data_IF_723777471747
#
_entry.id   IF_723777471747
#
_cell.length_a   1.000
_cell.length_b   1.000
_cell.length_c   1.000
_cell.angle_alpha   90.00
_cell.angle_beta   90.00
_cell.angle_gamma   90.00
#
_symmetry.space_group_name_H-M   'P 1'
#
loop_
_entity.id
_entity.type
_entity.pdbx_description
1 polymer ?
#
# COMPACT_ATOMS: atom_id res chain seq x y z
N UNK A 1 4.63 1.09 -28.23
CA UNK A 1 5.23 1.63 -26.47
C UNK A 1 4.60 0.40 -25.75
N UNK A 2 5.87 -0.34 -24.84
CA UNK A 2 5.45 -1.70 -24.25
C UNK A 2 4.22 -0.80 -23.40
N UNK A 3 3.71 -1.99 -23.01
CA UNK A 3 2.34 -1.43 -22.07
C UNK A 3 2.85 -2.11 -20.65
N UNK A 4 3.02 -1.30 -19.71
CA UNK A 4 3.46 -2.28 -18.28
C UNK A 4 2.90 -3.02 -17.75
N UNK A 5 3.91 -4.00 -16.85
CA UNK A 5 2.67 -4.85 -16.43
C UNK A 5 3.45 -5.54 -14.90
N UNK A 6 2.60 -6.59 -14.81
CA UNK A 6 3.54 -7.21 -13.00
C UNK A 6 4.37 -8.63 -13.63
N UNK A 7 5.54 -8.46 -13.86
CA UNK A 7 6.08 -9.31 -14.24
C UNK A 7 6.32 -10.35 -12.79
N UNK A 8 6.52 -11.93 -12.74
CA UNK A 8 6.91 -12.72 -12.10
C UNK A 8 8.31 -13.48 -12.43
N UNK A 9 9.07 -14.00 -11.57
CA UNK A 9 10.29 -14.58 -11.66
C UNK A 9 10.34 -15.75 -10.34
N UNK A 10 10.55 -16.93 -10.90
CA UNK A 10 10.64 -18.18 -9.98
C UNK A 10 12.14 -18.36 -9.78
N UNK A 11 13.16 -17.62 -10.13
CA UNK A 11 14.53 -17.75 -10.11
C UNK A 11 15.70 -16.58 -9.55
N UNK A 12 15.10 -15.85 -8.81
CA UNK A 12 15.18 -14.50 -8.49
C UNK A 12 16.19 -13.42 -8.81
N UNK A 13 14.91 -13.70 -10.19
CA UNK A 13 15.31 -12.36 -11.24
C UNK A 13 15.70 -12.93 -12.75
N UNK A 14 16.13 -13.83 -13.10
CA UNK A 14 16.87 -14.57 -14.00
C UNK A 14 16.18 -14.31 -15.48
N UNK A 15 14.63 -15.21 -14.95
CA UNK A 15 13.38 -14.97 -15.91
C UNK A 15 12.48 -14.12 -15.54
N UNK A 16 11.63 -13.55 -16.45
CA UNK A 16 10.47 -13.34 -16.21
C UNK A 16 9.36 -13.81 -16.88
N UNK A 17 8.21 -13.89 -16.57
CA UNK A 17 6.76 -14.33 -17.11
C UNK A 17 6.04 -12.79 -17.05
N UNK A 18 5.44 -12.31 -18.06
CA UNK A 18 4.64 -10.82 -18.10
C UNK A 18 3.41 -11.23 -17.59
N UNK A 19 2.89 -10.64 -16.90
CA UNK A 19 1.34 -10.17 -16.62
C UNK A 19 0.76 -8.89 -16.71
N UNK A 20 -0.62 -8.80 -17.30
CA UNK A 20 -0.18 -6.93 -17.87
C UNK A 20 -1.17 -6.19 -16.88
N UNK A 21 -0.97 -4.87 -16.80
CA UNK A 21 -0.99 -3.68 -16.32
C UNK A 21 -0.93 -3.77 -15.10
N UNK A 22 0.15 -3.02 -13.92
CA UNK A 22 -0.32 -2.06 -13.24
C UNK A 22 1.02 -2.25 -11.68
N UNK A 23 1.02 -1.24 -11.57
CA UNK A 23 1.87 -0.52 -10.66
C UNK A 23 2.58 -0.83 -8.88
N UNK A 24 1.20 -2.02 -8.73
CA UNK A 24 0.83 -2.28 -7.11
C UNK A 24 0.68 -4.13 -7.46
N UNK A 25 1.53 -4.33 -6.32
CA UNK A 25 1.65 -6.10 -6.15
C UNK A 25 1.60 -6.19 -4.45
N UNK A 26 0.72 -7.10 -3.70
CA UNK A 26 0.70 -7.50 -2.68
C UNK A 26 0.64 -9.08 -2.53
N UNK A 27 0.97 -9.49 -1.47
CA UNK A 27 1.26 -10.89 -1.50
C UNK A 27 0.90 -10.90 0.03
N UNK A 28 -0.06 -12.03 0.08
CA UNK A 28 -0.94 -13.16 1.12
C UNK A 28 0.71 -13.28 2.26
N UNK A 29 0.95 -12.74 3.23
CA UNK A 29 1.61 -12.58 4.33
C UNK A 29 1.69 -14.34 5.16
N UNK A 30 0.62 -14.86 4.95
CA UNK A 30 0.37 -16.59 5.83
C UNK A 30 0.38 -17.51 3.92
N UNK A 31 -0.10 -16.70 3.11
CA UNK A 31 0.05 -18.13 1.71
C UNK A 31 0.43 -16.89 0.52
N UNK A 32 1.83 -17.76 0.36
CA UNK A 32 2.46 -16.59 -0.71
C UNK A 32 2.11 -17.14 -2.37
N UNK A 33 1.42 -18.08 -2.49
CA UNK A 33 0.28 -18.61 -3.43
C UNK A 33 -0.74 -17.70 -3.76
N UNK A 34 -1.07 -16.85 -2.76
CA UNK A 34 -2.48 -16.03 -2.93
C UNK A 34 -1.82 -14.60 -3.22
N UNK A 35 -2.18 -14.08 -4.57
CA UNK A 35 -1.39 -12.88 -4.23
C UNK A 35 -2.47 -11.62 -5.08
N UNK A 36 -2.39 -10.22 -4.89
CA UNK A 36 -2.90 -9.36 -5.18
C UNK A 36 -2.44 -8.14 -6.08
N UNK A 37 -3.29 -8.22 -7.32
CA UNK A 37 -2.62 -6.93 -8.13
C UNK A 37 -3.73 -6.35 -8.93
N UNK A 38 -3.22 -4.80 -10.28
CA UNK A 38 -4.12 -4.63 -10.99
C UNK A 38 -4.11 -5.62 -11.75
N UNK A 39 -5.49 -5.77 -12.86
CA UNK A 39 -6.03 -6.15 -13.98
C UNK A 39 -7.19 -5.59 -14.46
N UNK A 40 -7.03 -6.71 -15.77
CA UNK A 40 -8.49 -6.02 -16.69
C UNK A 40 -9.65 -7.10 -16.77
N UNK A 41 -10.77 -6.88 -16.18
CA UNK A 41 -11.95 -7.70 -16.70
C UNK A 41 -12.71 -6.82 -17.40
N UNK A 42 -12.96 -7.81 -18.99
CA UNK A 42 -14.07 -7.26 -19.67
C UNK A 42 -13.68 -6.03 -20.11
N UNK A 43 -12.43 -5.69 -20.27
CA UNK A 43 -11.82 -3.99 -20.71
C UNK A 43 -11.67 -3.07 -19.66
N UNK A 44 -11.89 -3.15 -18.11
CA UNK A 44 -12.36 -2.45 -17.37
C UNK A 44 -11.33 -2.90 -16.38
N UNK A 45 -10.46 -1.67 -15.37
CA UNK A 45 -9.36 -1.86 -14.65
C UNK A 45 -10.09 -1.94 -13.32
N UNK A 46 -9.16 -3.40 -12.48
CA UNK A 46 -9.84 -4.19 -11.40
C UNK A 46 -8.48 -4.46 -10.70
N UNK A 47 -8.95 -4.61 -9.15
CA UNK A 47 -8.14 -5.31 -8.34
C UNK A 47 -8.39 -6.84 -8.50
N UNK A 48 -7.78 -8.08 -8.99
CA UNK A 48 -7.72 -8.72 -9.06
C UNK A 48 -6.90 -9.46 -7.57
N UNK A 49 -7.47 -11.07 -8.07
CA UNK A 49 -6.33 -11.55 -6.72
C UNK A 49 -6.37 -13.16 -7.37
N UNK A 50 -5.17 -13.79 -7.25
CA UNK A 50 -4.43 -15.29 -7.69
C UNK A 50 -4.40 -16.08 -6.45
N UNK A 51 -4.54 -17.10 -6.23
CA UNK A 51 -4.73 -18.14 -5.50
C UNK A 51 -3.41 -19.28 -5.76
N UNK A 52 -2.95 -19.20 -6.67
CA UNK A 52 -2.01 -19.89 -8.12
C UNK A 52 -0.37 -19.33 -8.23
N UNK A 53 -0.53 -18.33 -7.10
CA UNK A 53 0.98 -18.06 -7.40
C UNK A 53 1.21 -17.04 -8.84
N UNK A 54 -0.19 -16.24 -9.08
CA UNK A 54 -0.51 -15.50 -10.64
C UNK A 54 -1.02 -16.28 -11.99
N UNK A 55 -1.00 -17.17 -11.38
CA UNK A 55 -1.47 -18.08 -12.96
C UNK A 55 -2.99 -18.27 -13.29
N UNK A 56 -3.80 -17.67 -12.16
CA UNK A 56 -5.25 -17.72 -12.75
C UNK A 56 -5.59 -16.56 -11.74
N UNK A 57 -6.48 -15.45 -12.29
CA UNK A 57 -6.86 -14.22 -11.65
C UNK A 57 -8.74 -14.07 -11.47
N UNK A 58 -9.56 -13.56 -10.72
CA UNK A 58 -10.22 -13.33 -10.23
C UNK A 58 -10.49 -11.59 -9.79
N UNK A 59 -11.47 -11.30 -10.46
CA UNK A 59 -12.00 -9.31 -9.79
C UNK A 59 -12.35 -9.92 -8.63
N UNK A 60 -11.90 -9.41 -7.82
CA UNK A 60 -12.77 -9.30 -6.31
C UNK A 60 -13.02 -7.67 -5.85
N UNK A 61 -12.43 -6.17 -6.67
CA UNK A 61 -12.90 -5.26 -6.44
C UNK A 61 -13.16 -4.27 -8.00
N UNK A 62 -14.00 -3.69 -7.95
CA UNK A 62 -14.64 -3.34 -9.60
C UNK A 62 -14.41 -1.82 -9.83
N UNK A 63 -12.76 -1.54 -9.21
CA UNK A 63 -12.34 0.34 -9.38
C UNK A 63 -10.79 -0.46 -9.47
N UNK A 64 -10.46 0.62 -10.13
CA UNK A 64 -8.63 0.51 -10.21
C UNK A 64 -7.96 0.98 -9.13
N UNK A 65 -6.94 0.24 -8.53
CA UNK A 65 -6.25 0.59 -7.39
C UNK A 65 -4.89 1.11 -7.75
N UNK A 66 -4.22 1.70 -6.70
CA UNK A 66 -2.88 2.53 -6.36
C UNK A 66 -2.27 1.66 -5.70
N UNK A 67 -3.25 1.24 -4.36
CA UNK A 67 -1.99 0.88 -3.40
C UNK A 67 -2.81 -0.25 -2.58
N UNK A 68 -2.09 -1.60 -2.64
CA UNK A 68 -3.09 -2.92 -1.56
C UNK A 68 -2.05 -2.84 -1.00
N UNK A 69 -2.88 -2.82 0.60
CA UNK A 69 -1.68 -3.74 1.85
C UNK A 69 -2.31 -5.12 2.22
N UNK A 70 -2.32 -6.27 2.24
CA UNK A 70 -2.65 -7.09 3.15
C UNK A 70 -2.39 -7.50 4.58
N UNK A 71 -3.38 -7.49 5.34
CA UNK A 71 -2.81 -7.51 7.31
C UNK A 71 -1.80 -8.65 7.23
N UNK A 72 -0.31 -8.77 8.49
CA UNK A 72 0.29 -9.26 8.18
C UNK A 72 -0.29 -10.93 9.36
N UNK A 73 -1.31 -10.12 9.74
CA UNK A 73 -1.87 -11.08 11.17
C UNK A 73 -2.90 -11.46 10.64
N UNK A 74 -3.88 -11.11 9.62
CA UNK A 74 -5.10 -11.58 8.89
C UNK A 74 -4.99 -11.12 7.50
N UNK A 75 -5.20 -12.37 6.89
CA UNK A 75 -4.89 -12.12 5.36
C UNK A 75 -6.22 -12.27 4.96
N UNK A 76 -7.48 -11.89 5.87
CA UNK A 76 -8.57 -11.77 5.42
C UNK A 76 -9.09 -9.98 5.46
N UNK A 77 -7.92 -9.63 6.02
CA UNK A 77 -8.11 -8.33 6.15
C UNK A 77 -7.25 -7.07 5.24
N UNK A 78 -7.97 -6.87 4.34
CA UNK A 78 -7.11 -6.14 3.21
C UNK A 78 -7.32 -4.44 2.76
N UNK A 79 -6.52 -3.59 2.50
CA UNK A 79 -6.80 -2.87 2.11
C UNK A 79 -6.22 -2.09 0.92
N UNK A 80 -6.80 -0.76 0.01
CA UNK A 80 -7.01 -0.95 -1.28
C UNK A 80 -7.44 0.97 -1.45
N UNK A 81 -6.44 1.28 -2.38
CA UNK A 81 -6.72 3.21 -2.97
C UNK A 81 -6.95 3.23 -3.73
N UNK A 82 -8.41 3.67 -3.85
CA UNK A 82 -9.17 4.15 -5.09
C UNK A 82 -8.71 5.73 -5.17
N UNK A 83 -8.59 6.22 -6.35
CA UNK A 83 -7.87 7.97 -6.63
C UNK A 83 -9.31 8.46 -6.94
N UNK A 84 -9.80 9.35 -6.28
CA UNK A 84 -10.83 10.09 -6.25
C UNK A 84 -10.82 11.74 -7.03
N UNK A 85 -10.44 11.74 -8.05
CA UNK A 85 -9.54 13.16 -8.72
C UNK A 85 -8.33 13.41 -7.82
N UNK A 86 -7.92 14.76 -7.94
CA UNK A 86 -6.62 14.90 -8.04
C UNK A 86 -5.91 15.04 -6.55
N UNK A 87 -6.65 15.30 -5.65
CA UNK A 87 -6.63 15.85 -3.64
C UNK A 87 -7.13 14.64 -3.10
N UNK A 88 -7.99 13.40 -3.11
CA UNK A 88 -8.42 12.48 -2.82
C UNK A 88 -8.65 11.30 -3.21
N UNK A 89 -8.62 10.14 -2.44
CA UNK A 89 -8.66 8.79 -2.19
C UNK A 89 -9.65 8.23 -1.41
N UNK A 90 -10.16 7.17 -1.88
CA UNK A 90 -11.16 6.68 -1.06
C UNK A 90 -10.34 5.48 -0.29
N UNK A 91 -10.20 5.08 0.90
CA UNK A 91 -9.28 3.55 1.57
C UNK A 91 -10.54 2.51 1.39
N UNK A 92 -10.82 1.13 0.55
CA UNK A 92 -11.64 0.61 0.37
C UNK A 92 -10.86 -0.20 1.37
N UNK A 93 -11.63 -1.02 2.64
CA UNK A 93 -11.29 -2.36 3.78
C UNK A 93 -11.91 -3.39 3.46
N UNK A 94 -11.71 -4.24 3.14
CA UNK A 94 -12.37 -5.71 3.18
C UNK A 94 -12.00 -6.32 4.61
N UNK A 95 -12.65 -7.43 5.19
CA UNK A 95 -12.25 -8.00 6.37
C UNK A 95 -12.65 -10.06 6.22
N UNK A 96 -12.91 -9.91 5.17
CA UNK A 96 -13.88 -11.11 4.63
C UNK A 96 -13.15 -11.70 3.06
N UNK A 97 -12.05 -11.05 3.55
CA UNK A 97 -10.87 -11.67 2.06
C UNK A 97 -11.37 -10.91 0.45
N UNK A 98 -11.86 -10.30 0.58
CA UNK A 98 -12.57 -9.44 -0.55
C UNK A 98 -13.75 -9.67 -0.97
N UNK A 99 -14.74 -10.20 -0.39
CA UNK A 99 -15.85 -10.55 -0.77
C UNK A 99 -16.53 -9.11 -0.78
N UNK A 100 -16.60 -8.75 0.40
CA UNK A 100 -17.58 -7.45 0.91
C UNK A 100 -16.60 -6.37 1.03
N UNK A 101 -16.81 -5.10 0.48
CA UNK A 101 -15.64 -3.94 0.80
C UNK A 101 -16.66 -2.92 1.91
N UNK A 102 -16.26 -1.74 2.33
CA UNK A 102 -16.61 -0.47 3.19
C UNK A 102 -15.00 0.14 2.76
N UNK A 103 -15.78 1.41 2.40
CA UNK A 103 -14.68 2.60 1.95
C UNK A 103 -15.20 3.72 2.59
N UNK A 104 -13.84 4.86 3.45
CA UNK A 104 -13.48 5.82 3.76
C UNK A 104 -12.77 6.69 3.15
N UNK A 105 -13.28 8.16 3.05
CA UNK A 105 -12.78 9.16 2.21
C UNK A 105 -11.56 9.31 3.08
N UNK A 106 -10.52 9.68 1.91
CA UNK A 106 -9.17 10.08 2.87
C UNK A 106 -8.53 10.94 1.82
N UNK A 107 -6.99 11.64 2.27
CA UNK A 107 -6.71 12.22 1.65
C UNK A 107 -5.78 11.06 0.42
N UNK A 108 -5.19 11.85 -0.59
CA UNK A 108 -4.55 11.24 -1.97
C UNK A 108 -3.69 10.13 -1.23
N UNK A 109 -3.96 8.70 -1.67
CA UNK A 109 -3.04 7.66 -0.66
C UNK A 109 -2.01 7.30 -2.14
N UNK A 110 -1.15 7.07 -1.88
CA UNK A 110 -0.05 6.47 -3.18
C UNK A 110 0.40 5.47 -2.38
N UNK A 111 0.70 4.59 -1.18
CA UNK A 111 1.21 3.42 -0.74
C UNK A 111 0.23 3.10 0.54
N UNK A 112 -0.20 2.39 1.16
CA UNK A 112 -0.53 1.48 2.37
C UNK A 112 0.58 0.92 3.01
N UNK A 113 1.02 1.14 4.02
CA UNK A 113 1.37 -0.38 5.12
C UNK A 113 0.55 0.11 5.93
N UNK A 114 0.82 -1.55 6.67
CA UNK A 114 0.55 -1.99 7.94
C UNK A 114 1.16 -2.19 8.97
N UNK A 115 1.70 -1.82 10.03
CA UNK A 115 2.07 -2.10 11.68
C UNK A 115 1.87 -3.64 11.83
N UNK A 116 3.14 -4.35 11.64
CA UNK A 116 3.25 -5.70 11.59
C UNK A 116 2.59 -6.27 13.25
N UNK A 117 2.73 -5.49 14.10
CA UNK A 117 2.55 -6.44 15.92
C UNK A 117 0.95 -5.52 16.14
N UNK A 118 0.55 -4.54 15.19
CA UNK A 118 -0.90 -4.00 15.49
C UNK A 118 -1.45 -3.78 14.04
N UNK A 119 -2.54 -4.34 13.79
CA UNK A 119 -2.87 -4.37 12.56
C UNK A 119 -4.32 -3.03 12.94
N UNK A 120 -4.32 -2.47 13.62
CA UNK A 120 -5.27 -0.97 13.72
C UNK A 120 -4.23 0.29 12.99
N UNK A 121 -2.98 -0.07 12.91
CA UNK A 121 -2.30 0.60 12.97
C UNK A 121 -1.88 1.11 11.14
N UNK A 122 -1.95 1.50 10.19
CA UNK A 122 -1.73 1.84 8.72
C UNK A 122 -1.21 3.45 8.75
N UNK A 123 -0.11 3.19 7.80
CA UNK A 123 0.44 4.43 7.44
C UNK A 123 -0.29 4.44 5.82
N UNK A 124 -0.44 5.86 5.44
CA UNK A 124 -0.43 6.35 4.41
C UNK A 124 0.37 7.44 4.04
N UNK A 125 1.18 6.95 2.59
CA UNK A 125 2.09 8.68 2.03
C UNK A 125 1.26 8.86 0.47
N UNK A 126 1.63 10.05 1.14
CA UNK A 126 0.87 10.88 0.16
C UNK A 126 1.59 11.63 -0.97
N UNK A 127 0.90 12.64 -1.81
CA UNK A 127 1.90 13.61 -2.66
C UNK A 127 1.42 14.95 -1.96
N UNK A 128 2.51 15.24 -1.52
CA UNK A 128 2.40 16.90 -1.22
C UNK A 128 1.76 17.18 0.30
N UNK A 129 0.72 16.04 0.62
CA UNK A 129 0.06 16.28 2.23
C UNK A 129 1.16 15.29 3.62
N UNK A 130 2.07 14.76 2.71
CA UNK A 130 2.99 14.52 4.12
C UNK A 130 2.52 13.29 3.94
N UNK A 131 2.90 12.24 5.68
CA UNK A 131 2.33 10.92 5.34
C UNK A 131 0.95 10.79 7.16
N UNK A 132 0.14 10.32 6.95
CA UNK A 132 -1.06 9.90 7.34
C UNK A 132 -0.64 8.78 7.93
N UNK A 133 -1.53 8.24 9.67
CA UNK A 133 -1.86 7.37 9.93
C UNK A 133 -2.74 7.11 11.08
N UNK A 134 -3.60 6.22 10.43
CA UNK A 134 -4.33 5.43 11.34
C UNK A 134 -4.59 4.85 12.61
N UNK A 135 -5.12 4.65 13.44
CA UNK A 135 -4.66 4.11 14.82
C UNK A 135 -6.05 3.13 15.25
N UNK A 136 -7.53 3.13 14.06
CA UNK A 136 -8.41 2.68 14.20
C UNK A 136 -8.85 1.95 12.97
N UNK A 137 -7.95 1.12 12.09
CA UNK A 137 -8.02 0.06 11.31
C UNK A 137 -8.83 0.94 10.18
N UNK A 138 -8.22 2.14 9.77
CA UNK A 138 -8.53 2.93 8.74
C UNK A 138 -9.72 3.67 8.93
N UNK A 139 -10.46 3.90 9.97
CA UNK A 139 -11.68 4.33 10.24
C UNK A 139 -11.26 6.24 10.46
N UNK A 140 -10.36 6.48 10.80
CA UNK A 140 -10.17 7.93 10.55
C UNK A 140 -8.72 8.21 10.44
N UNK A 141 -8.22 9.38 10.17
CA UNK A 141 -6.92 9.67 9.53
C UNK A 141 -6.26 10.85 10.19
N UNK A 142 -5.42 10.91 10.26
CA UNK A 142 -4.81 11.73 11.11
C UNK A 142 -3.04 12.12 10.38
N UNK A 143 -3.14 13.46 9.81
CA UNK A 143 -1.26 13.62 9.68
C UNK A 143 -0.21 13.42 10.76
N UNK A 144 0.86 12.55 10.10
CA UNK A 144 2.20 12.28 11.31
C UNK A 144 2.78 12.46 10.56
N UNK A 145 4.16 13.34 11.12
CA UNK A 145 5.72 13.52 10.59
C UNK A 145 5.77 14.50 9.03
N UNK A 146 6.83 14.35 8.58
CA UNK A 146 7.05 15.44 7.42
C UNK A 146 5.27 15.86 6.63
N UNK A 147 5.80 17.19 7.22
CA UNK A 147 4.20 17.60 6.97
C UNK A 147 4.66 18.38 5.06
N UNK A 148 3.60 18.41 4.18
CA UNK A 148 3.55 19.75 3.12
C UNK A 148 4.88 19.06 1.76
N UNK A 149 5.24 17.63 1.70
CA UNK A 149 6.54 17.11 1.75
C UNK A 149 5.44 15.67 0.66
N UNK A 150 6.44 15.38 -0.45
CA UNK A 150 5.73 13.90 -1.08
C UNK A 150 6.66 12.57 -0.70
N UNK A 151 5.91 12.01 0.11
CA UNK A 151 6.53 10.74 1.02
C UNK A 151 6.35 9.48 -0.10
N UNK A 152 7.84 9.08 -0.60
CA UNK A 152 8.06 8.27 -1.68
C UNK A 152 8.23 6.79 -0.93
N UNK A 153 8.94 6.68 0.15
CA UNK A 153 8.72 5.20 0.67
C UNK A 153 8.25 5.26 2.23
N UNK A 154 7.65 4.40 2.72
CA UNK A 154 7.59 3.94 4.45
C UNK A 154 7.99 2.93 5.09
N UNK A 155 9.00 2.95 5.73
CA UNK A 155 9.16 1.56 6.10
C UNK A 155 9.02 0.80 7.78
N UNK A 156 8.70 0.12 8.29
CA UNK A 156 8.49 0.04 9.13
C UNK A 156 9.30 -1.48 9.98
N UNK A 157 10.19 -1.34 11.09
CA UNK A 157 11.38 -1.90 11.35
C UNK A 157 10.25 -3.78 11.76
N UNK A 158 10.36 -4.46 11.50
CA UNK A 158 9.84 -5.51 11.84
C UNK A 158 9.65 -6.40 13.08
N UNK A 159 11.59 -5.97 13.85
CA UNK A 159 11.29 -6.61 15.12
C UNK A 159 11.13 -5.11 16.05
N UNK A 160 11.23 -4.37 15.33
CA UNK A 160 10.18 -3.28 16.44
C UNK A 160 9.56 -1.94 16.09
N UNK A 161 8.34 -2.22 15.69
CA UNK A 161 7.57 -1.68 15.02
C UNK A 161 7.30 -0.06 15.45
N UNK A 162 8.09 0.08 16.40
CA UNK A 162 8.25 1.73 17.13
C UNK A 162 9.02 2.62 16.04
N UNK A 163 9.95 2.02 15.44
CA UNK A 163 11.27 2.51 14.51
C UNK A 163 10.62 2.59 13.22
N UNK A 164 10.27 3.81 12.62
CA UNK A 164 9.94 4.02 11.41
C UNK A 164 10.45 4.88 10.85
N UNK A 165 10.54 4.43 9.26
CA UNK A 165 11.39 5.55 8.50
C UNK A 165 10.59 5.93 7.24
N UNK A 166 10.61 7.59 6.92
CA UNK A 166 9.82 7.91 5.62
C UNK A 166 11.10 8.39 4.89
N UNK A 167 10.97 8.56 3.55
CA UNK A 167 11.54 8.81 3.07
C UNK A 167 10.76 10.38 2.28
N UNK A 168 11.62 11.00 2.30
CA UNK A 168 10.59 12.72 1.23
C UNK A 168 10.97 12.73 0.34
N UNK A 169 10.98 14.01 -0.23
CA UNK A 169 11.52 14.69 -1.96
C UNK A 169 12.37 15.56 -1.14
N UNK A 170 11.50 16.77 -0.96
CA UNK A 170 12.92 17.80 -0.76
C UNK A 170 13.04 17.88 0.99
N UNK A 171 12.35 17.40 1.67
CA UNK A 171 13.00 17.35 2.94
C UNK A 171 14.11 16.08 3.31
N UNK A 172 14.69 15.32 2.81
CA UNK A 172 15.69 14.19 3.31
C UNK A 172 14.54 12.83 4.05
N UNK A 173 15.28 12.15 5.02
CA UNK A 173 15.00 10.92 5.32
C UNK A 173 14.60 11.57 7.15
N UNK A 174 13.97 10.79 6.97
CA UNK A 174 12.98 11.15 8.97
C UNK A 174 13.28 9.55 9.66
N UNK A 175 13.04 9.83 10.66
CA UNK A 175 13.04 9.06 11.95
C UNK A 175 11.82 8.84 12.83
N UNK A 176 11.26 7.90 13.10
CA UNK A 176 10.69 7.78 14.49
C UNK A 176 10.35 6.68 15.15
N UNK A 177 10.75 6.83 16.27
CA UNK A 177 10.79 5.95 17.27
C UNK A 177 9.13 5.36 18.79
N UNK A 178 8.57 5.72 18.16
CA UNK A 178 7.10 5.39 18.43
C UNK A 178 6.31 6.03 17.58
N UNK A 179 6.25 4.78 16.64
CA UNK A 179 5.35 4.59 16.09
C UNK A 179 4.34 5.81 15.16
N UNK A 180 5.44 7.10 15.08
CA UNK A 180 4.69 7.87 13.89
C UNK A 180 4.47 9.17 15.09
N UNK A 181 4.51 8.55 16.22
CA UNK A 181 3.49 9.99 16.95
C UNK A 181 4.83 10.97 16.97
N UNK A 182 6.18 11.61 17.17
CA UNK A 182 6.93 12.21 16.66
C UNK A 182 8.47 11.66 15.73
N UNK A 183 8.74 12.61 15.02
CA UNK A 183 9.86 12.73 14.13
C UNK A 183 11.43 13.35 14.10
N UNK A 184 12.14 12.62 14.23
CA UNK A 184 13.40 13.36 13.79
C UNK A 184 13.91 13.49 12.52
N UNK A 185 14.80 14.20 12.18
CA UNK A 185 15.19 14.48 10.61
C UNK A 185 16.71 13.69 10.72
N UNK A 186 16.75 12.73 9.97
CA UNK A 186 17.98 12.18 10.08
C UNK A 186 19.46 12.88 8.89
N UNK A 187 18.73 13.39 7.78
CA UNK A 187 19.46 13.84 7.05
C UNK A 187 18.47 14.93 5.80
N UNK A 188 19.01 15.41 5.03
CA UNK A 188 18.99 16.26 4.04
C UNK A 188 19.08 16.40 3.04
N UNK A 189 18.66 16.06 1.90
CA UNK A 189 18.90 16.29 0.60
C UNK A 189 19.64 17.54 0.22
N UNK A 190 21.09 17.21 -0.20
CA UNK A 190 21.77 18.82 -0.57
C UNK A 190 20.82 19.10 -1.58
N UNK A 191 21.23 20.55 -1.88
CA UNK A 191 20.21 21.57 -3.09
C UNK A 191 21.32 21.08 -4.64
#
# INVERSE_FOLDING_TARGET
MPQGGVSKSTDAGEHWSEYRSGTVLAIDPMDPDTVYGPGSEKGQDRLMRSRDAGETWVAILKEYTYAVAVDPNNPNVIYTAVRRGISSSDVFKTTDGGLSWTSRRTVLANFLTIDPEDSQIIYIGTDRYGLYKSADGGQSWRGVGPSRDWVYSVTIDEENPRIIYAATNSNGLYKSENRGESWERLSTFAP
#
